data_IF_712195955162
#
_entry.id   IF_712195955162
#
_cell.length_a   1.000
_cell.length_b   1.000
_cell.length_c   1.000
_cell.angle_alpha   90.00
_cell.angle_beta   90.00
_cell.angle_gamma   90.00
#
_symmetry.space_group_name_H-M   'P 1'
#
loop_
_entity.id
_entity.type
_entity.pdbx_description
1 polymer ?
#
# COMPACT_ATOMS: atom_id res chain seq x y z
N UNK A 1 22.44 -31.84 -21.95
CA UNK A 1 22.37 -31.03 -20.96
C UNK A 1 20.94 -30.97 -20.54
N UNK A 2 20.36 -31.38 -19.72
CA UNK A 2 19.00 -31.16 -19.50
C UNK A 2 18.85 -30.36 -18.16
N UNK A 3 18.02 -29.31 -18.15
CA UNK A 3 18.00 -28.66 -17.31
C UNK A 3 16.56 -28.49 -16.83
N UNK A 4 15.74 -28.70 -16.35
CA UNK A 4 14.44 -28.45 -15.80
C UNK A 4 14.05 -27.18 -15.98
N UNK A 5 13.21 -26.52 -16.22
CA UNK A 5 12.50 -25.63 -16.30
C UNK A 5 11.41 -25.66 -15.44
N UNK A 6 11.86 -26.03 -14.04
CA UNK A 6 10.61 -25.47 -12.74
C UNK A 6 10.87 -24.73 -12.01
N UNK A 7 10.56 -23.50 -12.16
CA UNK A 7 10.28 -22.81 -11.15
C UNK A 7 9.36 -21.51 -11.41
N UNK A 8 8.35 -21.53 -12.30
CA UNK A 8 7.73 -20.23 -12.55
C UNK A 8 6.45 -20.47 -11.78
N UNK A 9 6.09 -20.22 -10.44
CA UNK A 9 4.80 -20.21 -10.03
C UNK A 9 3.57 -19.57 -10.63
N UNK A 10 2.57 -20.37 -11.05
CA UNK A 10 1.55 -19.61 -11.44
C UNK A 10 0.37 -19.43 -10.56
N UNK A 11 0.40 -17.88 -10.34
CA UNK A 11 -0.52 -17.40 -9.65
C UNK A 11 -1.42 -16.93 -10.11
N UNK A 12 -1.99 -18.33 -10.88
CA UNK A 12 -3.23 -18.08 -11.42
C UNK A 12 -4.32 -18.83 -10.36
N UNK A 13 -5.07 -17.37 -9.49
CA UNK A 13 -6.67 -17.47 -8.70
C UNK A 13 -7.46 -16.05 -9.13
N UNK A 14 -8.23 -16.64 -9.79
CA UNK A 14 -9.34 -16.20 -9.85
C UNK A 14 -10.11 -15.76 -9.38
N UNK A 15 -9.85 -14.38 -8.68
CA UNK A 15 -10.37 -14.20 -7.62
C UNK A 15 -11.83 -13.16 -7.80
N UNK A 16 -12.41 -13.63 -8.48
CA UNK A 16 -13.93 -12.76 -8.79
C UNK A 16 -14.52 -12.29 -7.99
N UNK A 17 -14.88 -12.33 -6.97
CA UNK A 17 -15.37 -12.32 -5.81
C UNK A 17 -15.40 -11.33 -4.67
N UNK A 18 -14.19 -11.04 -4.47
CA UNK A 18 -13.96 -10.25 -3.46
C UNK A 18 -12.08 -9.26 -3.57
N UNK A 19 -12.50 -8.33 -4.67
CA UNK A 19 -11.64 -7.38 -5.45
C UNK A 19 -11.10 -6.41 -4.44
N UNK A 20 -11.69 -6.61 -2.75
CA UNK A 20 -11.31 -5.46 -1.59
C UNK A 20 -11.13 -6.13 -0.70
N UNK A 21 -10.08 -7.20 -0.62
CA UNK A 21 -9.51 -7.84 0.61
C UNK A 21 -8.37 -6.98 1.37
N UNK A 22 -8.19 -7.03 2.35
CA UNK A 22 -7.13 -6.55 3.35
C UNK A 22 -5.63 -7.01 2.35
N UNK A 23 -5.49 -8.00 2.15
CA UNK A 23 -4.19 -8.96 1.86
C UNK A 23 -4.40 -8.17 0.27
N UNK A 24 -4.80 -8.46 -0.67
CA UNK A 24 -5.05 -7.40 -1.91
C UNK A 24 -4.55 -6.23 -1.81
N UNK A 25 -5.46 -5.63 -1.27
CA UNK A 25 -5.74 -4.16 -1.33
C UNK A 25 -4.05 -3.42 -0.90
N UNK A 26 -3.84 -4.15 0.17
CA UNK A 26 -2.13 -3.80 0.84
C UNK A 26 -1.01 -4.30 -0.58
N UNK A 27 -1.50 -5.15 -1.43
CA UNK A 27 -0.60 -5.62 -2.56
C UNK A 27 -0.43 -4.82 -3.50
N UNK A 28 -1.39 -4.08 -3.88
CA UNK A 28 -1.90 -3.56 -5.02
C UNK A 28 -1.34 -1.73 -4.79
N UNK A 29 -1.48 -1.34 -3.38
CA UNK A 29 -0.79 -0.07 -2.41
C UNK A 29 0.64 -0.37 -2.71
N UNK A 30 1.57 -1.11 -2.31
CA UNK A 30 2.97 -1.72 -2.75
C UNK A 30 3.52 -2.27 -4.03
N UNK A 31 2.46 -2.32 -4.95
CA UNK A 31 2.78 -2.89 -6.47
C UNK A 31 2.64 -0.94 -7.21
N UNK A 32 1.73 -0.28 -6.54
CA UNK A 32 1.42 1.01 -7.16
C UNK A 32 2.86 1.87 -6.86
N UNK A 33 2.98 2.15 -5.51
CA UNK A 33 4.54 2.67 -4.84
C UNK A 33 5.15 2.16 -5.78
N UNK A 34 5.83 1.27 -6.49
CA UNK A 34 7.35 0.40 -6.97
C UNK A 34 6.68 1.32 -8.30
N UNK A 35 5.56 0.63 -8.90
CA UNK A 35 5.19 1.25 -10.36
C UNK A 35 5.37 2.86 -10.73
N UNK A 36 4.88 3.81 -9.52
CA UNK A 36 4.95 4.88 -10.02
C UNK A 36 5.84 5.71 -9.09
N UNK A 37 6.59 5.17 -8.30
CA UNK A 37 7.32 5.75 -7.35
C UNK A 37 6.85 6.73 -6.34
N UNK A 38 6.42 6.37 -5.96
CA UNK A 38 5.27 7.75 -5.06
C UNK A 38 4.68 7.36 -3.76
N UNK A 39 4.57 7.45 -2.95
CA UNK A 39 4.25 7.52 -1.22
C UNK A 39 3.19 6.63 -0.90
N UNK A 40 3.47 6.03 -0.10
CA UNK A 40 2.05 4.74 0.18
C UNK A 40 0.77 5.96 0.51
N UNK A 41 1.19 7.21 0.87
CA UNK A 41 -0.71 8.02 1.15
C UNK A 41 -0.75 8.32 -0.41
N UNK A 42 -0.08 8.89 -1.19
CA UNK A 42 -0.49 8.80 -2.53
C UNK A 42 -0.62 8.02 -3.39
N UNK A 43 -0.44 6.43 -3.03
CA UNK A 43 -0.84 5.55 -3.98
C UNK A 43 -2.12 5.00 -3.73
N UNK A 44 -2.49 5.12 -1.92
CA UNK A 44 -3.79 5.05 -1.45
C UNK A 44 -4.91 5.61 -2.06
N UNK A 45 -4.62 7.13 -1.91
CA UNK A 45 -5.37 7.99 -2.88
C UNK A 45 -5.56 7.80 -4.50
N UNK A 46 -4.45 7.25 -5.02
CA UNK A 46 -4.92 6.73 -6.59
C UNK A 46 -5.48 5.75 -6.54
N UNK A 47 -5.43 5.16 -5.54
CA UNK A 47 -6.19 3.36 -5.82
C UNK A 47 -7.89 4.21 -5.36
N UNK A 48 -7.97 4.96 -4.52
CA UNK A 48 -8.69 5.27 -4.36
C UNK A 48 -9.96 6.10 -5.48
N UNK A 49 -9.12 6.82 -6.60
CA UNK A 49 -9.67 7.55 -6.88
C UNK A 49 -9.52 6.35 -8.56
N UNK A 50 -8.52 5.63 -8.75
CA UNK A 50 -8.99 4.84 -9.52
C UNK A 50 -10.18 3.78 -9.56
N UNK A 51 -10.09 3.57 -8.54
CA UNK A 51 -11.50 2.20 -8.31
C UNK A 51 -12.60 3.17 -7.97
N UNK A 52 -12.56 4.35 -7.86
CA UNK A 52 -13.88 5.27 -7.12
C UNK A 52 -14.56 5.04 -5.49
N UNK A 53 -13.65 4.38 -5.26
CA UNK A 53 -13.78 3.91 -3.65
C UNK A 53 -13.21 4.94 -2.74
N UNK A 54 -14.42 5.53 -1.69
CA UNK A 54 -14.23 6.12 -0.53
C UNK A 54 -12.93 6.17 0.45
N UNK A 55 -12.85 7.18 0.31
CA UNK A 55 -11.24 7.23 1.32
C UNK A 55 -11.73 6.33 2.57
N UNK A 56 -13.15 6.71 3.27
CA UNK A 56 -13.88 6.47 4.19
C UNK A 56 -13.84 4.87 4.53
N UNK A 57 -14.54 4.12 3.80
CA UNK A 57 -14.03 2.53 3.40
C UNK A 57 -12.74 2.19 2.96
N UNK A 58 -11.90 2.47 2.39
CA UNK A 58 -10.23 2.28 1.94
C UNK A 58 -9.73 2.28 3.34
N UNK A 59 -10.20 2.76 4.61
CA UNK A 59 -9.74 2.38 6.20
C UNK A 59 -9.73 1.31 6.81
N UNK A 60 -11.08 0.69 6.00
CA UNK A 60 -11.36 -1.27 6.36
C UNK A 60 -10.70 -1.88 5.35
N UNK A 61 -10.04 -1.53 4.58
CA UNK A 61 -9.01 -2.81 3.75
C UNK A 61 -7.57 -2.06 3.89
N UNK A 62 -7.45 -1.23 4.93
CA UNK A 62 -5.69 -0.87 4.85
C UNK A 62 -5.27 -2.03 6.52
N UNK A 63 -4.22 -2.73 5.85
CA UNK A 63 -3.95 -3.43 7.13
C UNK A 63 -3.07 -2.79 8.13
N UNK A 64 -2.29 -3.46 9.30
CA UNK A 64 -1.36 -2.76 10.04
C UNK A 64 -0.39 -2.31 9.38
N UNK A 65 -0.01 -2.95 9.18
CA UNK A 65 1.25 -2.94 8.51
C UNK A 65 1.57 -2.06 7.17
N UNK A 66 0.64 -1.44 6.17
CA UNK A 66 0.17 -0.18 6.03
C UNK A 66 0.16 0.73 6.48
N UNK A 67 -0.96 0.90 7.19
CA UNK A 67 -1.03 2.40 8.33
C UNK A 67 0.76 2.43 8.74
N UNK A 68 1.51 1.41 9.51
CA UNK A 68 2.84 1.61 10.04
C UNK A 68 3.81 2.39 9.32
N UNK A 69 4.04 1.77 7.78
CA UNK A 69 4.36 2.20 6.67
C UNK A 69 4.11 3.88 6.31
N UNK A 70 2.80 4.15 6.47
CA UNK A 70 2.42 5.21 5.82
C UNK A 70 3.09 6.26 7.33
N UNK A 71 2.87 5.79 8.36
CA UNK A 71 3.37 6.52 9.67
C UNK A 71 4.74 6.64 9.48
N UNK A 72 5.58 5.45 9.41
CA UNK A 72 6.92 5.99 8.91
C UNK A 72 7.41 7.00 7.95
N UNK A 73 6.55 6.67 7.07
CA UNK A 73 6.75 7.74 5.56
C UNK A 73 6.64 8.93 6.23
N UNK A 74 5.46 9.84 6.96
CA UNK A 74 5.11 11.08 7.73
C UNK A 74 6.09 11.10 8.23
N UNK A 75 6.95 10.43 9.61
CA UNK A 75 7.69 10.69 10.42
C UNK A 75 9.31 10.78 9.38
N UNK A 76 9.08 10.16 8.59
CA UNK A 76 10.46 10.49 7.65
C UNK A 76 10.64 11.80 7.07
N UNK A 77 9.45 12.23 6.65
CA UNK A 77 9.48 13.18 5.75
C UNK A 77 9.36 14.54 6.66
N UNK A 78 9.14 14.33 7.88
CA UNK A 78 9.12 15.97 9.14
C UNK A 78 8.44 15.79 8.98
N UNK A 79 6.82 15.38 8.49
CA UNK A 79 5.53 15.80 8.45
C UNK A 79 4.78 15.73 9.97
N UNK A 80 5.39 14.93 10.96
CA UNK A 80 4.90 14.74 12.39
C UNK A 80 5.74 15.97 13.47
N UNK A 81 5.89 16.16 14.13
CA UNK A 81 6.65 16.81 15.11
C UNK A 81 7.34 15.76 16.16
N UNK A 82 8.54 15.55 15.36
CA UNK A 82 9.84 14.19 16.31
C UNK A 82 9.12 14.99 17.78
N UNK A 83 8.65 13.80 18.35
CA UNK A 83 8.67 13.82 19.79
C UNK A 83 9.58 14.25 20.47
N UNK A 84 9.80 15.83 20.84
CA UNK A 84 10.40 16.65 21.37
C UNK A 84 11.40 17.76 20.75
N UNK A 85 10.24 18.09 19.63
CA UNK A 85 10.85 19.67 19.11
C UNK A 85 9.04 20.55 19.87
N UNK A 86 9.10 20.91 20.56
CA UNK A 86 8.52 22.08 21.37
C UNK A 86 8.78 22.79 20.18
N UNK A 87 7.72 23.54 19.77
CA UNK A 87 8.02 25.07 19.13
C UNK A 87 8.53 26.38 19.93
N UNK A 88 9.47 26.68 19.89
CA UNK A 88 9.38 28.58 20.50
C UNK A 88 8.94 28.78 19.96
N UNK A 89 7.73 29.63 21.48
CA UNK A 89 6.95 31.41 21.02
C UNK A 89 7.22 32.08 19.82
#
# INVERSE_FOLDING_TARGET
>A
MKVDMILGGVDSSDDTTSFLSKKKFSKMIEDTVRQKIMSYMDAVVYLCEENTIEIEDVKKYLSTSIKEKIELEAMNLNFLPKSGESLPE
#
